data_IF_855815638191
#
_entry.id   IF_855815638191
#
_cell.length_a   1.000
_cell.length_b   1.000
_cell.length_c   1.000
_cell.angle_alpha   90.00
_cell.angle_beta   90.00
_cell.angle_gamma   90.00
#
_symmetry.space_group_name_H-M   'P 1'
#
loop_
_entity.id
_entity.type
_entity.pdbx_description
1 polymer ?
#
# COMPACT_ATOMS: atom_id res chain seq x y z
N UNK A 1 16.93 -7.82 0.31
CA UNK A 1 15.37 -7.73 1.37
C UNK A 1 15.82 -7.32 2.77
N UNK A 2 15.30 -6.41 3.51
CA UNK A 2 14.81 -6.68 4.87
C UNK A 2 13.53 -6.98 5.54
N UNK A 3 13.41 -6.75 6.77
CA UNK A 3 12.34 -7.10 7.50
C UNK A 3 11.80 -5.98 8.85
N UNK A 4 10.64 -5.60 8.18
CA UNK A 4 10.04 -4.47 8.89
C UNK A 4 8.55 -5.15 9.51
N UNK A 5 8.99 -5.24 10.91
CA UNK A 5 7.49 -5.66 11.31
C UNK A 5 7.36 -5.51 12.92
N UNK A 6 6.55 -4.90 13.36
CA UNK A 6 5.63 -4.31 14.54
C UNK A 6 6.15 -2.70 14.85
N UNK A 7 6.46 -2.66 13.65
CA UNK A 7 6.82 -0.89 13.96
C UNK A 7 5.04 0.14 13.80
N UNK A 8 5.53 0.85 14.83
CA UNK A 8 4.58 2.23 14.59
C UNK A 8 4.39 2.62 12.47
N UNK A 9 5.45 2.56 12.09
CA UNK A 9 5.77 3.06 11.34
C UNK A 9 7.11 2.13 10.60
N UNK A 10 7.09 0.95 9.51
CA UNK A 10 7.93 0.27 8.60
C UNK A 10 9.21 1.39 8.45
N UNK A 11 8.73 2.08 7.14
CA UNK A 11 9.92 2.86 6.14
C UNK A 11 9.15 4.41 6.90
N UNK A 12 9.66 5.17 6.99
CA UNK A 12 8.76 7.10 6.43
C UNK A 12 10.00 7.33 5.63
N UNK A 13 9.23 8.12 4.38
CA UNK A 13 9.93 8.64 3.34
C UNK A 13 9.70 10.08 3.45
N UNK A 14 10.29 11.50 3.33
CA UNK A 14 10.04 12.78 3.13
C UNK A 14 11.38 13.18 2.24
N UNK A 15 11.29 14.04 0.64
CA UNK A 15 11.80 14.38 0.57
C UNK A 15 12.71 13.28 -0.65
N UNK A 16 12.36 12.02 -0.61
CA UNK A 16 13.46 11.18 -0.95
C UNK A 16 12.97 10.81 -2.38
N UNK A 17 13.90 10.79 -3.23
CA UNK A 17 14.21 10.20 -4.80
C UNK A 17 15.16 8.95 -5.08
N UNK A 18 14.57 8.40 -6.27
CA UNK A 18 15.08 7.25 -6.64
C UNK A 18 15.37 6.35 -5.44
N UNK A 19 14.51 5.60 -4.42
CA UNK A 19 14.77 5.13 -3.68
C UNK A 19 14.43 3.87 -4.53
N UNK A 20 14.67 2.38 -4.26
CA UNK A 20 14.71 1.43 -4.58
C UNK A 20 14.27 0.51 -3.35
N UNK A 21 12.92 0.32 -3.52
CA UNK A 21 12.87 -1.04 -2.48
C UNK A 21 12.25 -2.06 -3.21
N UNK A 22 12.95 -2.67 -3.01
CA UNK A 22 12.79 -4.68 -3.23
C UNK A 22 12.87 -5.16 -2.51
N UNK A 23 12.50 -6.83 -2.43
CA UNK A 23 12.57 -7.84 -1.97
C UNK A 23 12.39 -7.90 -0.05
N UNK A 24 11.34 -6.48 -0.02
CA UNK A 24 11.54 -6.71 1.26
C UNK A 24 10.04 -7.26 2.13
N UNK A 25 9.92 -7.59 3.62
CA UNK A 25 9.09 -8.05 3.90
C UNK A 25 8.13 -6.62 5.09
N UNK A 26 6.91 -6.54 5.23
CA UNK A 26 6.23 -5.35 5.66
C UNK A 26 5.04 -6.47 6.63
N UNK A 27 5.60 -6.50 8.03
CA UNK A 27 4.64 -7.32 8.78
C UNK A 27 4.36 -7.02 10.23
N UNK A 28 2.73 -6.71 10.42
CA UNK A 28 1.96 -6.68 11.24
C UNK A 28 2.60 -4.88 11.81
N UNK A 29 2.72 -3.84 10.83
CA UNK A 29 2.68 -2.73 11.03
C UNK A 29 1.82 -1.78 11.21
N UNK A 30 1.35 -0.57 11.92
CA UNK A 30 0.76 -0.13 11.94
C UNK A 30 0.85 1.03 10.34
N UNK A 31 1.74 1.72 9.63
CA UNK A 31 2.22 1.55 8.37
C UNK A 31 3.24 1.01 7.91
N UNK A 32 2.89 0.21 6.97
CA UNK A 32 3.54 -0.14 6.18
C UNK A 32 4.96 0.91 5.73
N UNK A 33 4.73 1.37 4.64
CA UNK A 33 4.76 3.00 4.01
C UNK A 33 4.17 4.40 4.10
N UNK A 34 4.95 4.98 5.34
CA UNK A 34 4.87 6.70 4.89
C UNK A 34 5.48 7.09 3.67
N UNK A 35 4.66 7.68 3.08
CA UNK A 35 5.27 8.33 2.00
C UNK A 35 4.74 9.82 1.47
N UNK A 36 5.31 11.19 1.91
CA UNK A 36 5.51 11.88 1.48
C UNK A 36 5.55 13.05 0.22
N UNK A 37 4.15 13.54 0.06
CA UNK A 37 4.20 13.60 -1.72
C UNK A 37 5.57 14.59 -2.21
N UNK A 38 6.61 15.10 -1.68
CA UNK A 38 7.77 15.52 -2.17
C UNK A 38 8.72 14.18 -2.60
N UNK A 39 8.30 12.95 -2.42
CA UNK A 39 9.29 11.62 -2.91
C UNK A 39 8.61 11.74 -4.12
N UNK A 40 9.38 10.91 -5.13
CA UNK A 40 9.61 11.07 -6.43
C UNK A 40 10.45 10.43 -6.99
N UNK A 41 10.08 9.57 -8.28
CA UNK A 41 11.23 8.63 -8.62
C UNK A 41 10.87 7.16 -7.67
N UNK A 42 10.64 6.67 -7.02
CA UNK A 42 10.89 5.37 -6.54
C UNK A 42 9.86 4.40 -7.10
N UNK A 43 10.65 3.37 -6.49
CA UNK A 43 10.81 1.70 -7.37
C UNK A 43 10.44 1.37 -6.19
N UNK A 44 9.00 0.59 -5.83
CA UNK A 44 8.67 -0.84 -4.73
C UNK A 44 8.43 -1.36 -5.11
N UNK A 45 9.24 -2.26 -5.17
CA UNK A 45 8.99 -3.62 -5.94
C UNK A 45 9.16 -5.11 -5.69
N UNK A 46 8.72 -6.28 -6.06
CA UNK A 46 8.52 -7.40 -5.19
C UNK A 46 8.40 -7.33 -3.61
N UNK A 47 7.80 -6.31 -3.30
CA UNK A 47 7.60 -6.62 -1.58
C UNK A 47 6.40 -7.34 -0.90
N UNK A 48 6.32 -7.73 0.02
CA UNK A 48 5.66 -8.46 0.53
C UNK A 48 4.50 -7.76 1.83
N UNK A 49 3.31 -7.44 1.86
CA UNK A 49 2.76 -6.45 2.88
C UNK A 49 2.07 -7.76 3.13
N UNK A 50 1.82 -7.55 4.35
CA UNK A 50 1.18 -8.63 5.18
C UNK A 50 0.69 -8.22 6.62
N UNK A 51 -0.56 -8.06 7.09
CA UNK A 51 -1.07 -8.07 8.35
C UNK A 51 -1.04 -6.37 8.88
N UNK A 52 -0.78 -5.53 7.68
CA UNK A 52 -0.36 -4.13 8.04
C UNK A 52 -1.65 -3.47 8.58
N UNK A 53 -1.72 -2.27 9.11
CA UNK A 53 -3.11 -2.03 9.66
C UNK A 53 -2.68 -0.47 8.22
N UNK A 54 -1.75 -0.69 7.88
CA UNK A 54 -2.14 0.67 6.45
C UNK A 54 -1.05 0.65 5.57
N UNK A 55 -0.79 -0.25 4.51
CA UNK A 55 0.12 -0.69 3.26
C UNK A 55 0.66 0.69 3.35
N UNK A 56 0.06 1.52 2.61
CA UNK A 56 0.83 2.88 1.88
C UNK A 56 0.35 3.78 2.08
N UNK A 57 1.04 4.91 3.03
CA UNK A 57 -0.37 6.30 3.22
C UNK A 57 0.47 7.17 2.60
N UNK A 58 0.19 8.20 2.23
CA UNK A 58 0.62 10.10 1.68
C UNK A 58 -0.37 10.93 2.01
N UNK A 59 0.32 11.84 2.11
CA UNK A 59 -0.32 13.53 2.51
C UNK A 59 -0.83 13.98 1.16
N UNK A 60 -0.42 13.82 -0.40
CA UNK A 60 -0.92 14.10 -1.24
C UNK A 60 -0.72 12.97 -2.55
N UNK A 61 -0.44 13.44 -3.74
CA UNK A 61 -0.59 12.97 -4.83
C UNK A 61 1.13 12.54 -4.80
N UNK A 62 1.24 11.19 -5.38
CA UNK A 62 2.78 10.67 -5.44
C UNK A 62 3.10 10.09 -6.68
N UNK A 63 3.51 11.26 -7.59
CA UNK A 63 3.61 11.80 -8.84
C UNK A 63 5.13 10.61 -9.13
N UNK A 64 5.18 10.18 -10.29
CA UNK A 64 6.36 9.41 -10.63
C UNK A 64 6.60 8.19 -9.78
N UNK A 65 5.80 7.64 -8.38
CA UNK A 65 6.42 6.24 -8.06
C UNK A 65 5.70 5.27 -8.59
N UNK A 66 6.88 4.31 -8.82
CA UNK A 66 6.17 3.05 -9.15
C UNK A 66 5.74 2.05 -8.35
N UNK A 67 4.57 0.68 -8.43
CA UNK A 67 4.66 0.18 -7.37
C UNK A 67 4.62 -0.92 -8.42
N UNK A 68 5.43 -1.85 -8.15
CA UNK A 68 5.03 -3.26 -9.79
C UNK A 68 5.76 -4.15 -8.93
N UNK A 69 4.54 -5.45 -9.36
CA UNK A 69 4.77 -6.97 -8.27
C UNK A 69 5.24 -7.17 -7.23
N UNK A 70 4.11 -6.05 -5.91
CA UNK A 70 4.48 -6.57 -5.22
C UNK A 70 3.68 -7.31 -4.80
N UNK A 71 3.06 -8.30 -3.40
CA UNK A 71 1.96 -8.82 -2.59
C UNK A 71 1.75 -8.50 -1.54
N UNK A 72 -0.18 -8.14 -1.83
CA UNK A 72 -1.18 -7.14 -0.94
C UNK A 72 -1.69 -8.50 -0.37
N UNK A 73 -1.77 -8.93 1.31
CA UNK A 73 -2.83 -9.54 1.67
C UNK A 73 -4.01 -9.07 1.30
N UNK A 74 -4.21 -8.17 1.22
CA UNK A 74 -5.52 -7.09 1.34
C UNK A 74 -6.05 -7.23 -0.82
N UNK A 75 -5.32 -7.25 -1.44
CA UNK A 75 -5.53 -8.00 -2.73
C UNK A 75 -6.80 -9.40 -2.99
N UNK A 76 -8.20 -8.73 -3.58
CA UNK A 76 -8.99 -9.21 -3.92
C UNK A 76 -9.25 -9.80 -5.54
N UNK A 77 -8.34 -9.69 -6.24
CA UNK A 77 -8.28 -9.70 -7.61
C UNK A 77 -8.53 -10.97 -8.05
N UNK A 78 -8.02 -11.10 -9.03
CA UNK A 78 -8.64 -12.34 -10.07
C UNK A 78 -7.57 -12.57 -11.21
N UNK A 79 -6.69 -13.92 -11.15
CA UNK A 79 -5.71 -14.29 -12.23
C UNK A 79 -6.20 -15.16 -13.29
N UNK A 80 -6.87 -14.74 -14.53
CA UNK A 80 -7.71 -15.71 -15.21
C UNK A 80 -6.78 -16.53 -16.23
N UNK A 81 -5.49 -16.14 -16.56
CA UNK A 81 -4.60 -16.36 -17.49
C UNK A 81 -3.43 -17.37 -16.69
N UNK A 82 -3.92 -17.28 -14.90
CA UNK A 82 -2.67 -18.64 -14.07
C UNK A 82 -1.68 -17.98 -14.37
N UNK A 83 -1.03 -16.86 -14.66
CA UNK A 83 0.58 -16.61 -14.67
C UNK A 83 1.20 -15.85 -12.99
N UNK A 84 0.24 -16.19 -11.99
CA UNK A 84 0.63 -15.61 -10.30
C UNK A 84 0.32 -14.22 -10.35
N UNK A 85 -0.08 -13.32 -11.50
CA UNK A 85 -0.56 -11.97 -11.18
C UNK A 85 -1.95 -11.77 -11.43
N UNK A 86 -2.48 -10.66 -10.72
CA UNK A 86 -3.57 -10.22 -10.48
C UNK A 86 -3.97 -9.59 -11.88
N UNK A 87 -5.22 -9.60 -12.64
CA UNK A 87 -5.73 -8.91 -13.69
C UNK A 87 -6.20 -7.52 -13.84
N UNK A 88 -6.25 -7.66 -12.04
CA UNK A 88 -7.03 -5.65 -11.89
C UNK A 88 -5.78 -5.08 -10.91
N UNK A 89 -5.55 -3.80 -11.34
CA UNK A 89 -4.47 -3.04 -10.48
C UNK A 89 -5.04 -3.25 -8.69
N UNK A 90 -4.53 -3.01 -7.89
CA UNK A 90 -4.45 -3.16 -6.67
C UNK A 90 -3.77 -1.53 -6.33
N UNK A 91 -4.75 -1.27 -5.53
CA UNK A 91 -4.29 0.59 -4.87
C UNK A 91 -3.91 0.23 -3.46
N UNK A 92 -2.78 0.66 -2.97
CA UNK A 92 -2.62 0.33 -1.90
C UNK A 92 -2.79 1.36 -0.77
N UNK A 93 -3.21 2.85 -1.17
CA UNK A 93 -3.43 3.89 -0.90
C UNK A 93 -5.23 3.73 -0.71
N UNK A 94 -5.92 3.55 1.12
CA UNK A 94 -7.13 3.53 1.27
C UNK A 94 -7.39 4.97 1.28
N UNK A 95 -8.96 5.18 1.23
CA UNK A 95 -9.52 6.98 1.70
C UNK A 95 -9.65 6.58 3.11
N UNK A 96 -9.24 5.75 3.73
CA UNK A 96 -9.53 6.14 5.33
C UNK A 96 -7.94 6.31 5.72
N UNK A 97 -7.05 5.56 5.28
CA UNK A 97 -5.88 6.32 5.69
C UNK A 97 -5.51 7.62 5.26
N UNK A 98 -5.95 8.12 4.13
CA UNK A 98 -5.57 9.29 3.78
C UNK A 98 -6.51 10.54 4.64
N UNK A 99 -7.66 10.29 4.95
CA UNK A 99 -8.38 11.30 6.26
C UNK A 99 -7.51 11.16 7.24
N UNK A 100 -6.74 9.82 7.80
CA UNK A 100 -5.99 9.99 9.19
C UNK A 100 -4.70 10.47 8.96
N UNK A 101 -4.18 10.37 7.95
CA UNK A 101 -2.75 11.37 7.78
C UNK A 101 -3.14 12.92 8.02
N UNK A 102 -4.66 13.76 7.49
CA UNK A 102 -5.30 14.88 7.74
C UNK A 102 -5.63 14.89 9.00
N UNK A 103 -6.47 13.70 9.99
CA UNK A 103 -6.59 14.37 11.30
C UNK A 103 -6.40 12.87 12.00
N UNK A 104 -5.68 13.24 12.33
CA UNK A 104 -5.23 11.55 13.30
C UNK A 104 -5.95 11.14 14.67
N UNK A 105 -7.08 12.28 14.77
CA UNK A 105 -8.02 11.90 15.86
C UNK A 105 -9.17 10.80 15.29
N UNK A 106 -8.86 10.77 13.85
CA UNK A 106 -9.60 9.82 13.29
C UNK A 106 -9.73 8.27 13.53
N UNK A 107 -8.17 8.07 14.07
CA UNK A 107 -8.03 6.37 14.25
C UNK A 107 -9.10 6.06 15.13
N UNK A 108 -9.42 6.95 15.89
CA UNK A 108 -10.63 6.53 17.27
C UNK A 108 -11.64 5.87 16.50
N UNK A 109 -11.98 5.94 14.94
CA UNK A 109 -13.03 5.51 14.59
C UNK A 109 -12.39 3.98 13.92
N UNK A 110 -11.33 3.50 14.15
CA UNK A 110 -10.68 2.30 13.67
C UNK A 110 -11.33 1.42 13.82
N UNK A 111 -11.98 0.73 12.86
CA UNK A 111 -13.13 -0.52 13.23
C UNK A 111 -14.41 -0.70 13.59
N UNK A 112 -14.94 0.96 13.72
CA UNK A 112 -16.51 1.58 13.17
C UNK A 112 -17.06 1.02 11.55
N UNK A 113 -18.01 0.63 12.39
CA UNK A 113 -18.94 0.81 11.24
C UNK A 113 -19.12 1.88 9.47
N UNK A 114 -18.62 3.06 10.28
CA UNK A 114 -18.08 3.97 9.09
C UNK A 114 -16.86 3.70 8.17
N UNK A 115 -15.68 3.10 8.99
CA UNK A 115 -14.67 2.55 8.24
C UNK A 115 -14.86 1.77 7.13
N UNK A 116 -15.70 0.62 8.06
CA UNK A 116 -16.00 -0.92 6.71
C UNK A 116 -17.57 0.60 5.84
N UNK A 117 -17.88 1.08 5.75
CA UNK A 117 -18.60 1.98 4.95
C UNK A 117 -17.83 2.81 3.78
N UNK A 118 -16.74 3.53 4.20
CA UNK A 118 -15.59 4.18 3.43
C UNK A 118 -15.07 2.70 2.60
N UNK A 119 -14.42 1.71 3.19
CA UNK A 119 -13.92 0.67 2.42
C UNK A 119 -15.04 -0.03 1.61
N UNK A 120 -15.73 -0.17 1.70
CA UNK A 120 -17.09 -0.12 0.25
C UNK A 120 -17.23 0.57 -0.53
N UNK A 121 -17.37 2.15 -0.24
CA UNK A 121 -18.02 3.75 -0.85
C UNK A 121 -16.43 3.42 -2.00
N UNK A 122 -15.37 3.18 -1.48
CA UNK A 122 -13.88 3.06 -2.22
C UNK A 122 -14.06 2.25 -3.35
N UNK A 123 -14.31 0.98 -3.16
CA UNK A 123 -14.77 -0.35 -3.92
C UNK A 123 -15.74 0.68 -5.05
N UNK A 124 -16.58 1.83 -4.81
CA UNK A 124 -17.39 1.72 -5.49
C UNK A 124 -17.08 3.00 -6.79
N UNK A 125 -16.76 4.10 -5.71
CA UNK A 125 -16.52 5.16 -6.53
C UNK A 125 -14.57 4.67 -6.59
N UNK A 126 -13.96 4.18 -7.36
CA UNK A 126 -12.54 4.26 -7.58
C UNK A 126 -12.02 5.70 -7.78
N UNK A 127 -12.27 6.55 -8.08
CA UNK A 127 -12.09 7.75 -8.28
C UNK A 127 -11.48 8.88 -7.08
N UNK A 128 -12.03 8.40 -5.93
CA UNK A 128 -11.63 8.87 -4.63
C UNK A 128 -10.06 9.10 -3.76
N UNK A 129 -9.49 7.66 -4.82
CA UNK A 129 -8.21 7.92 -3.95
C UNK A 129 -6.92 7.90 -5.31
N UNK A 130 -5.39 8.53 -5.31
CA UNK A 130 -4.82 8.78 -6.12
C UNK A 130 -5.07 7.80 -7.66
N UNK A 131 -4.92 7.90 -8.61
CA UNK A 131 -5.18 6.93 -9.87
C UNK A 131 -4.19 6.42 -9.56
N UNK A 132 -3.01 7.65 -9.78
CA UNK A 132 -1.59 7.10 -9.91
C UNK A 132 -1.03 6.18 -8.97
N UNK A 133 -1.71 5.86 -8.05
CA UNK A 133 -0.74 4.76 -6.87
C UNK A 133 -1.66 3.49 -6.76
N UNK A 134 -1.16 2.86 -8.06
CA UNK A 134 -1.50 1.38 -8.15
C UNK A 134 -0.29 0.72 -8.51
N UNK A 135 -0.70 -1.01 -7.98
CA UNK A 135 0.07 -1.34 -8.91
C UNK A 135 -0.82 -2.39 -9.54
N UNK A 136 -0.02 -2.27 -10.98
CA UNK A 136 -0.44 -2.62 -12.20
C UNK A 136 -0.65 -4.10 -12.35
N UNK A 137 0.90 -5.18 -11.95
CA UNK A 137 1.29 -6.52 -11.72
C UNK A 137 0.94 -7.11 -10.27
N UNK A 138 0.03 -6.99 -9.17
CA UNK A 138 0.06 -7.48 -7.97
C UNK A 138 -0.19 -9.16 -8.05
N UNK A 139 0.47 -9.60 -7.07
CA UNK A 139 1.57 -10.93 -6.73
C UNK A 139 -0.27 -12.02 -6.13
N UNK A 140 -0.43 -12.69 -6.76
CA UNK A 140 -1.55 -13.61 -6.14
C UNK A 140 -1.07 -14.60 -5.16
N UNK A 141 0.37 -14.51 -4.96
CA UNK A 141 0.72 -15.47 -3.51
C UNK A 141 2.14 -14.55 -3.19
N UNK A 142 2.32 -14.49 -1.83
CA UNK A 142 3.43 -14.33 -0.98
C UNK A 142 4.35 -14.55 -1.87
N UNK A 143 5.62 -13.35 -2.36
CA UNK A 143 6.95 -13.86 -2.75
C UNK A 143 7.86 -14.73 -1.88
N UNK A 144 8.12 -15.72 -2.51
CA UNK A 144 9.43 -16.56 -1.57
C UNK A 144 10.97 -15.94 -1.30
N UNK A 145 11.50 -15.14 -0.51
CA UNK A 145 13.07 -15.12 -0.72
C UNK A 145 13.77 -15.86 -0.28
N UNK A 146 14.70 -16.06 -1.16
CA UNK A 146 15.69 -17.21 -0.34
C UNK A 146 16.22 -16.76 0.86
N UNK A 147 16.79 -17.22 1.42
CA UNK A 147 17.22 -17.22 3.10
C UNK A 147 18.84 -16.60 2.50
#
# INVERSE_FOLDING_TARGET
GNIFTRNTVGIYLEGSNRINMKANRFDDNGWAIKMQASCTDNLITKNNFTSNTFDVATNGSLVLNIFKGNYWERYEGYDLNRDGTGDIPYRPVSLYSMIVERNPATLMLFRSFMVDLMDKAERIIPGMTPEDLKDDEPRMKMIRFPE
#
